data_IF_027289877064
#
_entry.id   IF_027289877064
#
_cell.length_a   1.000
_cell.length_b   1.000
_cell.length_c   1.000
_cell.angle_alpha   90.00
_cell.angle_beta   90.00
_cell.angle_gamma   90.00
#
_symmetry.space_group_name_H-M   'P 1'
#
loop_
_entity.id
_entity.type
_entity.pdbx_description
1 polymer ?
#
# COMPACT_ATOMS: atom_id res chain seq x y z
N UNK A 1 10.27 -9.77 6.62
CA UNK A 1 10.60 -8.53 6.36
C UNK A 1 10.56 -8.38 4.66
N UNK A 2 10.53 -9.59 4.04
CA UNK A 2 10.50 -9.69 2.64
C UNK A 2 9.83 -9.37 2.01
N UNK A 3 8.43 -9.58 2.52
CA UNK A 3 6.96 -8.99 2.18
C UNK A 3 7.33 -7.37 1.76
N UNK A 4 7.38 -7.23 3.25
CA UNK A 4 7.55 -5.48 3.15
C UNK A 4 8.32 -4.66 2.57
N UNK A 5 9.81 -5.15 2.59
CA UNK A 5 10.46 -4.76 1.59
C UNK A 5 9.94 -4.79 -0.02
N UNK A 6 9.67 -5.89 -0.36
CA UNK A 6 8.77 -5.81 -1.81
C UNK A 6 8.13 -5.15 -1.82
N UNK A 7 7.01 -4.66 -1.04
CA UNK A 7 5.77 -3.77 -1.07
C UNK A 7 6.16 -1.95 -0.92
N UNK A 8 7.53 -1.75 -0.12
CA UNK A 8 7.88 -0.28 -0.47
C UNK A 8 8.81 -0.24 -1.53
N UNK A 9 9.33 -1.21 -1.85
CA UNK A 9 10.16 -0.90 -3.43
C UNK A 9 9.69 -1.24 -4.58
N UNK A 10 8.22 -1.60 -4.69
CA UNK A 10 7.62 -1.75 -5.77
C UNK A 10 6.57 -0.39 -5.76
N UNK A 11 6.26 0.25 -4.74
CA UNK A 11 5.51 1.18 -4.69
C UNK A 11 5.90 2.25 -3.84
N UNK A 12 7.20 2.77 -4.08
CA UNK A 12 8.00 4.16 -3.95
C UNK A 12 7.75 4.72 -4.50
N UNK A 13 7.59 4.92 -5.97
CA UNK A 13 7.01 5.53 -7.01
C UNK A 13 5.22 6.41 -6.90
N UNK A 14 4.60 5.25 -6.29
CA UNK A 14 3.28 5.51 -6.16
C UNK A 14 3.15 5.75 -4.72
N UNK A 15 3.66 6.20 -4.01
CA UNK A 15 3.42 6.20 -2.00
C UNK A 15 2.68 6.64 -1.76
N UNK A 16 1.93 8.17 -2.46
CA UNK A 16 0.70 8.49 -2.37
C UNK A 16 -0.49 7.92 -2.39
N UNK A 17 -0.95 7.28 -3.63
CA UNK A 17 -1.90 6.32 -4.13
C UNK A 17 -2.27 5.49 -3.25
N UNK A 18 -0.85 4.67 -2.81
CA UNK A 18 -0.83 3.54 -1.91
C UNK A 18 -0.25 3.73 -0.68
N UNK A 19 -0.37 4.61 -0.22
CA UNK A 19 -0.05 4.96 1.55
C UNK A 19 -0.32 4.51 2.30
N UNK A 20 -1.47 3.96 2.35
CA UNK A 20 -2.16 3.07 3.76
C UNK A 20 -1.45 1.49 3.51
N UNK A 21 -1.07 0.95 2.66
CA UNK A 21 -0.45 0.31 2.08
C UNK A 21 0.77 -0.11 2.64
N UNK A 22 1.61 1.16 2.22
CA UNK A 22 3.43 1.47 2.32
C UNK A 22 3.46 1.89 4.10
N UNK A 23 1.75 1.78 4.72
CA UNK A 23 2.26 2.32 6.10
C UNK A 23 2.35 0.71 6.97
N UNK A 24 1.73 0.28 6.38
CA UNK A 24 1.05 -1.37 7.28
C UNK A 24 2.23 -2.27 6.79
N UNK A 25 2.96 -2.12 5.52
CA UNK A 25 4.40 -2.60 4.93
C UNK A 25 5.17 -2.16 5.97
N UNK A 26 5.94 -0.84 6.20
CA UNK A 26 6.48 -0.10 6.87
C UNK A 26 6.51 -1.06 8.55
N UNK A 27 5.57 -1.22 9.07
CA UNK A 27 5.07 -1.88 10.40
C UNK A 27 5.55 -2.96 10.52
N UNK A 28 5.39 -3.73 9.71
CA UNK A 28 5.50 -5.50 9.25
C UNK A 28 6.95 -5.23 9.35
N UNK A 29 8.03 -4.35 8.22
CA UNK A 29 9.72 -4.41 8.57
C UNK A 29 10.26 -3.88 9.92
N UNK A 30 9.50 -2.93 11.25
CA UNK A 30 9.99 -3.33 12.24
C UNK A 30 9.34 -4.31 12.70
N UNK A 31 8.59 -5.25 13.11
CA UNK A 31 8.08 -5.68 13.82
C UNK A 31 9.19 -7.33 14.08
N UNK A 32 9.28 -7.89 12.03
CA UNK A 32 10.21 -8.58 12.06
C UNK A 32 11.33 -8.50 12.40
N UNK A 33 12.17 -7.34 12.33
CA UNK A 33 13.51 -7.02 12.50
C UNK A 33 13.45 -7.39 14.36
N UNK A 34 12.79 -6.99 14.58
CA UNK A 34 12.48 -7.26 16.34
C UNK A 34 12.16 -8.58 16.70
N UNK A 35 11.38 -9.48 15.72
CA UNK A 35 11.34 -11.14 15.97
C UNK A 35 12.91 -11.66 15.59
N UNK A 36 13.81 -11.02 14.72
CA UNK A 36 15.24 -11.83 14.59
C UNK A 36 15.80 -11.42 15.63
N UNK A 37 15.96 -10.72 16.34
CA UNK A 37 16.56 -10.52 17.37
C UNK A 37 16.17 -11.56 18.75
N UNK A 38 14.31 -11.25 19.08
CA UNK A 38 14.19 -12.07 19.93
C UNK A 38 14.45 -13.67 20.10
N UNK A 39 14.73 -13.79 18.36
CA UNK A 39 14.73 -15.70 17.74
C UNK A 39 16.59 -15.58 18.14
N UNK A 40 17.22 -14.97 18.18
CA UNK A 40 18.34 -15.04 18.36
C UNK A 40 18.85 -15.28 19.86
N UNK A 41 17.92 -14.16 20.74
CA UNK A 41 18.31 -14.19 22.25
C UNK A 41 17.79 -15.44 23.00
N UNK A 42 16.17 -16.45 22.50
CA UNK A 42 16.03 -17.76 22.41
C UNK A 42 17.00 -19.07 22.25
N UNK A 43 18.03 -18.19 21.46
CA UNK A 43 19.59 -19.75 21.17
C UNK A 43 20.46 -19.61 22.33
N UNK A 44 20.52 -17.84 22.54
CA UNK A 44 21.43 -17.69 24.01
C UNK A 44 20.70 -18.51 25.13
N UNK A 45 18.98 -18.43 25.04
CA UNK A 45 18.75 -18.75 26.34
C UNK A 45 18.74 -20.45 26.31
N UNK A 46 18.98 -20.70 25.37
CA UNK A 46 19.12 -22.61 24.93
C UNK A 46 20.42 -23.09 25.76
N UNK A 47 21.20 -22.26 25.04
CA UNK A 47 23.01 -22.42 25.53
C UNK A 47 22.71 -22.16 27.28
N UNK A 48 22.71 -20.81 27.87
CA UNK A 48 22.66 -20.21 28.98
C UNK A 48 21.98 -21.08 29.97
N UNK A 49 22.10 -22.00 30.71
CA UNK A 49 20.91 -22.22 32.24
C UNK A 49 20.58 -21.61 33.04
N UNK A 50 20.56 -20.14 32.88
CA UNK A 50 20.27 -19.44 34.05
C UNK A 50 18.22 -19.47 33.45
N UNK A 51 17.66 -19.43 34.49
CA UNK A 51 16.50 -20.03 34.73
C UNK A 51 15.72 -18.71 34.75
N UNK A 52 15.88 -17.64 35.05
CA UNK A 52 15.10 -16.62 35.31
C UNK A 52 15.00 -16.20 33.81
N UNK A 53 16.31 -15.75 32.86
CA UNK A 53 16.06 -15.29 31.50
C UNK A 53 15.29 -16.03 30.45
N UNK A 54 14.70 -17.37 30.50
CA UNK A 54 14.21 -18.48 29.81
C UNK A 54 12.27 -17.96 29.89
N UNK A 55 12.27 -17.55 31.63
CA UNK A 55 10.86 -17.22 31.78
C UNK A 55 10.45 -15.72 30.38
N UNK A 56 11.61 -14.71 30.48
CA UNK A 56 11.31 -13.47 30.03
C UNK A 56 11.26 -13.58 28.87
N UNK A 57 12.57 -14.29 28.23
CA UNK A 57 12.56 -14.54 26.56
C UNK A 57 10.83 -15.38 26.23
N UNK A 58 10.60 -16.35 26.86
CA UNK A 58 9.39 -16.91 26.40
C UNK A 58 8.36 -16.28 26.13
N UNK A 59 7.70 -15.11 27.91
CA UNK A 59 6.84 -14.09 27.38
C UNK A 59 7.12 -13.16 26.21
N UNK A 60 8.20 -13.06 26.59
CA UNK A 60 8.47 -12.11 24.96
C UNK A 60 8.39 -12.74 23.72
N UNK A 61 8.97 -13.70 23.26
CA UNK A 61 8.79 -14.62 22.26
C UNK A 61 6.94 -14.55 21.87
N UNK A 62 6.24 -14.86 22.85
CA UNK A 62 5.19 -15.44 23.36
C UNK A 62 4.10 -14.23 22.56
N UNK A 63 4.08 -12.85 23.37
CA UNK A 63 3.65 -11.27 22.76
C UNK A 63 4.08 -11.10 21.22
N UNK A 64 5.17 -11.31 20.98
CA UNK A 64 5.44 -11.35 19.43
C UNK A 64 4.89 -12.05 18.73
N UNK A 65 4.37 -13.49 19.13
CA UNK A 65 4.28 -14.11 18.59
C UNK A 65 2.81 -13.67 17.89
N UNK A 66 1.69 -13.70 19.00
CA UNK A 66 0.97 -12.70 18.65
C UNK A 66 0.31 -11.50 17.95
N UNK A 67 1.34 -10.63 17.70
CA UNK A 67 1.59 -9.62 17.60
C UNK A 67 1.38 -10.27 15.80
N UNK A 68 2.43 -11.10 15.75
CA UNK A 68 2.39 -11.56 13.99
C UNK A 68 1.16 -12.17 13.66
N UNK A 69 0.67 -12.80 14.64
CA UNK A 69 -1.04 -13.63 14.00
C UNK A 69 -1.87 -12.55 13.89
N UNK A 70 -1.62 -11.32 14.56
CA UNK A 70 -2.94 -10.28 14.46
C UNK A 70 -2.29 -9.11 13.34
N UNK A 71 -0.87 -8.94 13.11
CA UNK A 71 -0.49 -8.54 11.78
C UNK A 71 -0.98 -9.53 10.00
N UNK A 72 -0.88 -10.83 10.60
CA UNK A 72 -1.68 -11.72 9.24
C UNK A 72 -2.77 -11.43 9.04
N UNK A 73 -3.98 -11.74 10.21
CA UNK A 73 -5.12 -10.74 9.66
C UNK A 73 -5.56 -9.88 9.35
N UNK A 74 -4.73 -8.50 9.90
CA UNK A 74 -5.01 -6.95 9.54
C UNK A 74 -4.57 -7.39 7.83
N UNK A 75 -3.63 -7.89 7.46
CA UNK A 75 -3.35 -7.99 6.00
C UNK A 75 -4.14 -8.89 5.00
N UNK A 76 -4.83 -9.50 5.39
CA UNK A 76 -6.06 -10.21 4.87
C UNK A 76 -7.14 -9.44 4.70
N UNK A 77 -7.81 -8.82 5.86
CA UNK A 77 -8.89 -7.47 6.21
C UNK A 77 -8.46 -6.56 5.30
N UNK A 78 -7.42 -5.60 5.39
CA UNK A 78 -6.95 -4.95 4.42
C UNK A 78 -6.92 -4.77 3.17
N UNK A 79 -7.06 -5.95 1.94
CA UNK A 79 -7.46 -6.14 0.95
C UNK A 79 -8.45 -5.27 0.45
N UNK A 80 -9.59 -5.32 1.60
CA UNK A 80 -10.85 -5.27 0.91
C UNK A 80 -10.96 -3.59 0.88
N UNK A 81 -10.52 -2.88 2.40
CA UNK A 81 -10.51 -1.83 2.16
C UNK A 81 -9.56 -1.39 1.87
N UNK A 82 -8.25 -1.44 1.53
CA UNK A 82 -7.20 -0.45 0.69
C UNK A 82 -7.67 -0.55 -0.87
N UNK A 83 -8.63 -1.90 -1.18
CA UNK A 83 -9.21 -0.74 -2.97
C UNK A 83 -10.21 0.24 -2.70
N UNK A 84 -11.51 0.25 -1.61
CA UNK A 84 -11.52 1.32 -1.37
C UNK A 84 -10.83 2.81 -1.17
N UNK A 85 -9.89 3.03 -0.24
CA UNK A 85 -8.82 3.83 -0.19
C UNK A 85 -8.32 4.32 -1.76
N UNK A 86 -7.74 3.11 -2.45
CA UNK A 86 -7.08 3.23 -3.38
C UNK A 86 -7.52 3.61 -4.84
N UNK A 87 -8.91 3.41 -4.56
CA UNK A 87 -10.31 4.42 -5.96
C UNK A 87 -10.39 5.61 -5.37
N UNK A 88 -10.57 6.06 -4.43
CA UNK A 88 -11.08 7.36 -3.78
C UNK A 88 -9.63 8.24 -4.58
N UNK A 89 -8.18 7.67 -3.52
CA UNK A 89 -7.23 8.32 -4.24
C UNK A 89 -6.59 8.61 -5.73
N UNK A 90 -6.98 7.70 -6.20
CA UNK A 90 -6.93 7.31 -8.11
C UNK A 90 -7.78 8.71 -8.55
N UNK A 91 -9.07 8.37 -8.07
CA UNK A 91 -10.15 9.08 -8.80
C UNK A 91 -10.14 11.15 -8.34
N UNK A 92 -9.24 11.19 -6.87
CA UNK A 92 -8.56 12.49 -6.80
C UNK A 92 -7.65 12.80 -7.34
N UNK A 93 -6.63 11.91 -7.64
CA UNK A 93 -5.34 12.34 -8.48
C UNK A 93 -6.11 12.52 -9.91
N UNK A 94 -7.47 12.04 -10.93
CA UNK A 94 -7.76 11.86 -11.86
C UNK A 94 -8.20 13.30 -12.10
N UNK A 95 -8.59 13.73 -11.11
CA UNK A 95 -9.21 14.84 -11.45
C UNK A 95 -8.47 16.52 -11.29
N UNK A 96 -7.11 15.85 -11.13
CA UNK A 96 -6.23 17.21 -11.01
C UNK A 96 -4.84 16.28 -12.64
N UNK A 97 -5.50 15.09 -13.34
CA UNK A 97 -4.53 14.99 -14.45
C UNK A 97 -4.38 16.02 -14.83
N UNK A 98 -4.88 17.22 -15.67
CA UNK A 98 -4.77 18.26 -16.53
C UNK A 98 -3.46 19.01 -15.78
N UNK A 99 -3.54 19.46 -14.72
CA UNK A 99 -2.87 20.28 -13.75
C UNK A 99 -1.39 20.12 -13.33
N UNK A 100 -1.17 18.66 -13.78
CA UNK A 100 0.30 18.16 -13.20
C UNK A 100 1.03 17.04 -13.92
N UNK A 101 1.88 17.62 -15.02
CA UNK A 101 2.73 16.45 -15.31
C UNK A 101 3.17 15.16 -14.09
N UNK A 102 3.11 15.13 -13.28
CA UNK A 102 3.79 14.29 -12.22
C UNK A 102 2.38 13.23 -12.41
N UNK A 103 1.14 14.10 -11.91
CA UNK A 103 -0.28 13.48 -12.37
C UNK A 103 0.00 12.46 -13.91
N UNK A 104 0.10 12.71 -14.53
CA UNK A 104 -0.01 12.28 -15.59
C UNK A 104 0.90 10.83 -15.76
N UNK A 105 2.43 11.07 -15.95
CA UNK A 105 3.04 9.76 -15.70
C UNK A 105 2.55 8.49 -14.54
N UNK A 106 2.10 8.99 -13.13
CA UNK A 106 1.56 8.21 -11.96
C UNK A 106 1.05 7.55 -12.80
N UNK A 107 -0.63 8.10 -13.35
CA UNK A 107 -1.90 7.67 -13.53
C UNK A 107 -1.41 6.61 -14.81
N UNK A 108 -0.77 7.01 -16.00
CA UNK A 108 -0.31 6.45 -17.07
C UNK A 108 0.43 5.07 -16.82
N UNK A 109 1.83 5.19 -15.91
CA UNK A 109 2.42 3.99 -15.47
C UNK A 109 1.36 3.05 -14.69
N UNK A 110 0.33 3.20 -14.07
CA UNK A 110 -0.53 2.45 -13.68
C UNK A 110 -1.27 1.83 -14.08
N UNK A 111 -2.11 2.82 -14.94
CA UNK A 111 -2.57 1.92 -16.01
C UNK A 111 -2.20 0.87 -17.04
N UNK A 112 -1.13 1.46 -17.26
CA UNK A 112 -0.69 0.56 -18.43
C UNK A 112 0.01 -0.89 -17.81
N UNK A 113 0.32 -0.73 -16.49
CA UNK A 113 0.62 -1.52 -15.76
C UNK A 113 -0.15 -2.90 -15.28
N UNK A 114 -1.59 -1.93 -14.89
CA UNK A 114 -2.58 -3.05 -14.62
C UNK A 114 -3.49 -3.40 -15.61
N UNK A 115 -3.67 -2.98 -16.56
CA UNK A 115 -4.05 -2.60 -17.90
C UNK A 115 -5.41 -2.24 -17.65
N UNK A 116 -5.88 -1.30 -16.74
CA UNK A 116 -6.87 -0.78 -16.59
C UNK A 116 -7.38 0.94 -17.11
N UNK A 117 -8.66 1.36 -17.19
CA UNK A 117 -8.88 2.43 -17.52
C UNK A 117 -10.07 3.66 -16.18
N UNK A 118 -9.16 4.74 -16.13
CA UNK A 118 -10.44 5.22 -15.06
C UNK A 118 -10.72 4.41 -13.61
N UNK A 119 -11.22 4.80 -12.83
CA UNK A 119 -11.48 4.36 -11.50
C UNK A 119 -12.45 3.26 -11.30
N UNK A 120 -13.68 2.95 -12.24
CA UNK A 120 -14.07 1.88 -12.19
C UNK A 120 -14.35 1.51 -14.03
N UNK A 121 -14.51 2.61 -14.85
CA UNK A 121 -15.06 2.39 -16.19
C UNK A 121 -13.98 3.29 -17.15
N UNK A 122 -14.12 3.12 -18.11
CA UNK A 122 -13.21 4.46 -19.17
C UNK A 122 -14.30 5.37 -18.87
N UNK A 123 -15.36 5.48 -19.07
CA UNK A 123 -16.23 6.90 -18.89
C UNK A 123 -15.97 7.73 -18.02
N UNK A 124 -15.51 7.42 -16.76
CA UNK A 124 -15.01 8.45 -15.56
C UNK A 124 -14.03 9.42 -15.95
N UNK A 125 -13.29 9.57 -17.02
CA UNK A 125 -12.81 10.36 -17.54
C UNK A 125 -13.46 11.45 -17.99
N UNK A 126 -14.76 11.08 -19.23
CA UNK A 126 -15.07 11.69 -19.21
C UNK A 126 -15.72 12.96 -18.36
N UNK A 127 -16.25 12.57 -16.98
CA UNK A 127 -16.77 12.91 -15.69
C UNK A 127 -15.01 13.56 -14.88
N UNK A 128 -14.69 13.18 -14.91
CA UNK A 128 -13.11 14.17 -14.41
C UNK A 128 -13.10 15.42 -15.32
N UNK A 129 -12.90 15.36 -16.72
CA UNK A 129 -12.75 16.66 -17.37
C UNK A 129 -14.41 17.51 -17.84
N UNK A 130 -15.29 17.03 -17.05
CA UNK A 130 -16.71 17.70 -17.17
C UNK A 130 -16.43 18.56 -16.13
N UNK A 131 -15.48 18.21 -15.03
CA UNK A 131 -15.28 18.96 -13.80
C UNK A 131 -14.41 20.31 -14.10
N UNK A 132 -13.65 20.14 -15.38
CA UNK A 132 -12.90 21.41 -15.58
C UNK A 132 -13.75 22.27 -16.63
N UNK A 133 -14.78 21.74 -17.38
CA UNK A 133 -15.41 22.84 -17.60
C UNK A 133 -16.66 23.52 -17.36
N UNK A 134 -15.97 25.41 -18.00
CA UNK A 134 -17.49 25.91 -17.55
C UNK A 134 -18.30 25.59 -18.14
N UNK A 135 -19.36 25.59 -17.46
CA UNK A 135 -20.84 25.17 -17.82
C UNK A 135 -21.25 26.29 -19.09
N UNK A 136 -20.92 25.95 -20.20
CA UNK A 136 -21.51 26.64 -21.21
C UNK A 136 -20.67 26.18 -22.45
N UNK A 137 -21.32 25.48 -23.52
CA UNK A 137 -20.49 25.06 -25.19
C UNK A 137 -20.13 23.77 -25.37
N UNK A 138 -20.54 23.35 -26.27
CA UNK A 138 -20.63 22.12 -26.69
C UNK A 138 -19.17 22.09 -27.60
N UNK A 139 -18.54 21.07 -27.51
CA UNK A 139 -17.67 20.88 -28.78
C UNK A 139 -16.87 19.23 -28.08
N UNK A 140 -16.72 18.61 -29.11
CA UNK A 140 -16.61 16.87 -28.79
C UNK A 140 -15.37 16.61 -27.69
N UNK A 141 -15.59 15.67 -27.08
CA UNK A 141 -14.71 15.02 -26.44
C UNK A 141 -13.80 13.90 -27.47
N UNK A 142 -12.37 14.51 -27.51
CA UNK A 142 -11.88 13.22 -28.28
C UNK A 142 -11.28 12.36 -27.60
N UNK A 143 -12.11 11.37 -27.20
CA UNK A 143 -11.21 10.09 -26.46
C UNK A 143 -9.80 9.65 -27.40
N UNK A 144 -9.42 9.89 -27.11
CA UNK A 144 -8.18 9.20 -27.76
C UNK A 144 -7.63 8.05 -27.39
N UNK A 145 -8.60 7.08 -27.58
CA UNK A 145 -7.52 5.83 -27.44
C UNK A 145 -6.35 5.17 -28.04
N UNK A 146 -5.57 5.87 -27.53
CA UNK A 146 -4.21 5.71 -28.31
C UNK A 146 -3.17 5.21 -26.79
N UNK A 147 -2.83 3.58 -27.10
CA UNK A 147 -1.68 2.98 -26.95
C UNK A 147 -1.76 2.49 -25.27
#
# INVERSE_FOLDING_TARGET
MGVGIGIVAKYSRYHDIFRQSVGLAGYNIVIGFFSIAVGILGIVVIVRQHSGLSKIAALASFILGVLALVSIIVGLVLNSQAIGYIKSRLSYRMNSYIEDQTSINVIDDVQSKYQCCGENLWLDWARSQLGSLPTGGGSGVIVNPGV
#
